data_IF_177418797695
#
_entry.id   IF_177418797695
#
_cell.length_a   1.000
_cell.length_b   1.000
_cell.length_c   1.000
_cell.angle_alpha   90.00
_cell.angle_beta   90.00
_cell.angle_gamma   90.00
#
_symmetry.space_group_name_H-M   'P 1'
#
loop_
_entity.id
_entity.type
_entity.pdbx_description
1 polymer ?
#
# COMPACT_ATOMS: atom_id res chain seq x y z
N UNK A 1 13.92 -34.54 13.52
CA UNK A 1 13.96 -33.92 12.50
C UNK A 1 13.36 -32.64 12.66
N UNK A 2 13.67 -31.26 13.09
CA UNK A 2 13.04 -30.10 13.07
C UNK A 2 12.97 -28.52 12.55
N UNK A 3 14.15 -28.94 11.95
CA UNK A 3 14.43 -27.22 11.64
C UNK A 3 14.10 -26.61 10.42
N UNK A 4 12.79 -27.51 9.41
CA UNK A 4 12.27 -26.36 8.51
C UNK A 4 11.18 -25.89 8.53
N UNK A 5 10.44 -26.12 9.83
CA UNK A 5 9.01 -25.01 10.23
C UNK A 5 9.52 -23.87 11.07
N UNK A 6 10.85 -23.55 11.79
CA UNK A 6 11.49 -22.48 11.62
C UNK A 6 12.08 -21.32 10.97
N UNK A 7 12.23 -22.28 9.38
CA UNK A 7 12.93 -21.56 9.13
C UNK A 7 11.95 -20.87 7.65
N UNK A 8 11.15 -21.55 7.70
CA UNK A 8 9.60 -20.66 7.14
C UNK A 8 8.81 -19.76 7.96
N UNK A 9 8.87 -19.83 9.12
CA UNK A 9 8.50 -19.03 10.01
C UNK A 9 9.08 -17.61 10.42
N UNK A 10 10.29 -17.72 10.42
CA UNK A 10 11.18 -16.67 10.06
C UNK A 10 11.42 -15.67 8.69
N UNK A 11 11.03 -16.33 7.75
CA UNK A 11 10.66 -15.47 6.75
C UNK A 11 9.68 -15.43 6.72
N UNK A 12 8.20 -15.60 6.83
CA UNK A 12 6.98 -14.92 7.24
C UNK A 12 7.12 -14.06 7.80
N UNK A 13 7.98 -13.72 9.42
CA UNK A 13 8.29 -12.54 10.31
C UNK A 13 8.84 -11.78 9.46
N UNK A 14 10.21 -11.70 8.44
CA UNK A 14 10.90 -10.77 7.99
C UNK A 14 9.72 -9.86 7.46
N UNK A 15 8.88 -11.09 6.26
CA UNK A 15 8.20 -10.17 5.62
C UNK A 15 7.45 -9.30 6.11
N UNK A 16 6.70 -9.97 7.47
CA UNK A 16 5.41 -8.77 8.41
C UNK A 16 6.29 -7.87 8.67
N UNK A 17 7.62 -7.87 9.53
CA UNK A 17 8.14 -7.02 9.36
C UNK A 17 8.52 -6.01 8.26
N UNK A 18 9.18 -6.03 7.38
CA UNK A 18 9.42 -5.18 6.18
C UNK A 18 7.95 -4.39 5.72
N UNK A 19 6.91 -5.38 5.38
CA UNK A 19 6.03 -4.43 5.47
C UNK A 19 5.56 -3.43 6.78
N UNK A 20 5.40 -3.66 8.11
CA UNK A 20 5.12 -2.82 8.77
C UNK A 20 6.13 -1.41 9.13
N UNK A 21 7.53 -1.87 8.67
CA UNK A 21 8.23 -0.83 8.58
C UNK A 21 8.25 0.03 7.41
N UNK A 22 7.37 -0.35 6.27
CA UNK A 22 6.45 0.44 4.88
C UNK A 22 6.20 1.48 5.39
N UNK A 23 4.67 0.55 6.19
CA UNK A 23 3.79 1.42 7.25
C UNK A 23 3.49 1.95 7.60
N UNK A 24 5.26 2.15 8.44
CA UNK A 24 5.28 3.30 9.43
C UNK A 24 6.07 4.54 8.70
N UNK A 25 6.65 3.87 7.56
CA UNK A 25 7.59 5.39 6.89
C UNK A 25 6.08 5.84 5.83
N UNK A 26 5.42 5.42 5.44
CA UNK A 26 4.11 6.05 5.04
C UNK A 26 3.47 6.81 6.12
N UNK A 27 3.37 6.35 7.03
CA UNK A 27 2.58 7.10 8.11
C UNK A 27 3.17 8.45 8.46
N UNK A 28 5.05 8.14 8.52
CA UNK A 28 5.98 9.28 9.16
C UNK A 28 5.74 10.70 7.82
N UNK A 29 5.52 9.70 6.49
CA UNK A 29 5.46 10.88 5.57
C UNK A 29 3.99 11.40 5.00
N UNK A 30 3.21 10.71 5.57
CA UNK A 30 1.53 11.05 5.73
C UNK A 30 1.60 12.71 6.95
N UNK A 31 2.51 11.91 8.15
CA UNK A 31 2.47 13.28 9.37
C UNK A 31 3.26 14.57 8.98
N UNK A 32 4.33 14.13 8.66
CA UNK A 32 4.87 15.42 7.39
C UNK A 32 4.08 16.45 6.94
N UNK A 33 3.00 15.93 6.06
CA UNK A 33 2.80 16.30 4.88
C UNK A 33 1.28 16.86 5.71
N UNK A 34 0.84 16.40 6.77
CA UNK A 34 -0.57 17.16 7.78
C UNK A 34 0.53 18.83 8.58
N UNK A 35 1.82 18.22 8.75
CA UNK A 35 2.03 19.26 9.68
C UNK A 35 2.69 20.39 8.98
N UNK A 36 3.01 20.26 7.27
CA UNK A 36 3.07 21.24 6.33
C UNK A 36 1.45 22.14 6.11
N UNK A 37 0.71 21.31 6.10
CA UNK A 37 -0.50 21.77 5.47
C UNK A 37 -1.03 22.71 6.89
N UNK A 38 -1.39 21.86 7.91
CA UNK A 38 -0.85 23.14 8.86
C UNK A 38 -0.73 24.51 9.06
N UNK A 39 0.52 24.24 8.92
CA UNK A 39 1.44 25.53 8.84
C UNK A 39 0.68 26.52 8.01
N UNK A 40 0.58 25.88 6.48
CA UNK A 40 -0.20 26.99 5.56
C UNK A 40 -1.68 27.50 5.52
N UNK A 41 -2.09 26.33 6.74
CA UNK A 41 -3.12 27.14 7.05
C UNK A 41 -3.30 27.92 7.94
N UNK A 42 -2.32 28.17 8.70
CA UNK A 42 -2.14 28.98 9.90
C UNK A 42 -1.54 30.68 9.55
N UNK A 43 -0.63 30.59 8.25
CA UNK A 43 -0.51 31.81 7.35
C UNK A 43 -2.36 32.12 6.70
N UNK A 44 -2.67 31.59 6.47
CA UNK A 44 -3.95 31.72 5.44
C UNK A 44 -4.89 32.38 6.63
N UNK A 45 -4.76 32.07 8.47
CA UNK A 45 -5.63 32.59 9.83
C UNK A 45 -5.14 33.54 10.05
N UNK A 46 -3.65 34.00 9.60
CA UNK A 46 -3.23 35.34 9.87
C UNK A 46 -3.85 36.36 8.89
N UNK A 47 -4.67 36.37 7.89
CA UNK A 47 -5.54 37.62 6.81
C UNK A 47 -6.62 38.12 7.74
N UNK A 48 -7.16 37.22 8.68
CA UNK A 48 -8.16 38.51 9.75
C UNK A 48 -7.69 39.69 9.96
N UNK A 49 -6.70 39.57 10.92
CA UNK A 49 -5.95 40.15 11.51
C UNK A 49 -5.77 41.52 10.66
N UNK A 50 -5.57 41.38 9.18
CA UNK A 50 -5.33 42.25 8.12
C UNK A 50 -6.73 43.67 8.45
N UNK A 51 -7.94 42.65 8.26
CA UNK A 51 -9.32 43.12 8.15
C UNK A 51 -9.49 44.10 9.81
N UNK A 52 -8.89 44.00 10.51
CA UNK A 52 -8.80 45.22 11.76
C UNK A 52 -8.09 46.02 11.30
N UNK A 53 -7.34 45.90 10.97
CA UNK A 53 -6.14 47.09 10.54
C UNK A 53 -6.93 48.00 9.76
N UNK A 54 -7.63 47.35 8.65
CA UNK A 54 -8.13 48.18 8.01
C UNK A 54 -9.15 49.16 8.61
N UNK A 55 -9.97 49.09 9.23
CA UNK A 55 -10.82 49.49 10.41
C UNK A 55 -10.36 50.27 10.94
N UNK A 56 -9.40 50.09 11.54
CA UNK A 56 -8.77 51.22 12.40
C UNK A 56 -8.02 52.37 11.68
N UNK A 57 -7.10 52.29 10.86
CA UNK A 57 -7.11 52.87 9.97
C UNK A 57 -8.34 54.06 9.16
N UNK A 58 -9.62 53.61 9.24
CA UNK A 58 -10.49 54.37 8.70
C UNK A 58 -10.64 55.72 9.73
N UNK A 59 -10.76 55.03 11.29
CA UNK A 59 -10.95 55.83 11.99
C UNK A 59 -9.51 56.75 12.22
N UNK A 60 -8.51 56.80 12.19
CA UNK A 60 -7.89 57.43 12.30
C UNK A 60 -7.42 58.61 10.71
N UNK A 61 -7.80 58.46 9.54
CA UNK A 61 -7.83 58.87 8.42
C UNK A 61 -7.19 60.26 8.92
N UNK A 62 -7.83 61.01 9.28
CA UNK A 62 -7.82 62.64 9.37
C UNK A 62 -6.39 63.20 10.24
N UNK A 63 -6.28 61.68 11.08
CA UNK A 63 -4.75 62.46 11.88
C UNK A 63 -3.82 61.62 10.91
N UNK A 64 -3.74 60.60 10.43
CA UNK A 64 -2.48 59.99 9.03
C UNK A 64 -2.44 61.96 7.84
N UNK A 65 -4.20 62.07 7.06
CA UNK A 65 -3.88 62.96 6.18
C UNK A 65 -2.77 64.06 6.65
N UNK A 66 -3.31 64.55 8.08
CA UNK A 66 -2.12 65.96 8.78
C UNK A 66 -0.53 65.25 8.49
N UNK A 67 -0.23 64.57 9.13
CA UNK A 67 0.87 64.10 8.95
C UNK A 67 1.18 63.58 7.62
N UNK A 68 0.87 63.27 6.87
CA UNK A 68 1.63 62.98 5.12
C UNK A 68 1.34 64.37 4.76
N UNK A 69 0.36 64.88 4.53
CA UNK A 69 0.73 65.84 3.76
C UNK A 69 2.19 67.09 4.09
N UNK A 70 2.06 67.53 5.52
CA UNK A 70 3.48 67.89 5.92
C UNK A 70 4.30 67.10 5.31
N UNK A 71 4.79 66.11 4.58
CA UNK A 71 5.83 65.49 4.10
C UNK A 71 6.00 65.28 2.75
N UNK A 72 5.06 65.79 2.00
CA UNK A 72 4.89 65.57 0.77
C UNK A 72 6.48 64.73 -0.20
N UNK A 73 7.63 65.61 -0.29
CA UNK A 73 8.56 64.82 -1.01
C UNK A 73 8.96 63.85 -0.65
N UNK A 74 8.72 63.35 1.01
CA UNK A 74 9.57 62.28 1.02
C UNK A 74 8.11 61.25 1.02
N UNK A 75 7.08 61.13 0.72
CA UNK A 75 6.47 60.14 0.16
C UNK A 75 6.09 59.91 -0.93
N UNK A 76 6.66 60.51 -1.71
CA UNK A 76 6.47 60.05 -3.18
C UNK A 76 7.82 59.35 -3.39
N UNK A 77 8.95 59.64 -2.95
CA UNK A 77 10.16 59.15 -3.19
C UNK A 77 9.82 57.17 -2.36
N UNK A 78 9.25 57.61 -1.82
CA UNK A 78 9.10 56.05 -0.62
C UNK A 78 8.16 55.02 -1.75
N UNK A 79 7.35 55.95 -1.99
CA UNK A 79 5.81 54.74 -3.21
C UNK A 79 6.79 54.41 -4.46
N UNK A 80 7.79 55.51 -4.73
CA UNK A 80 8.34 55.08 -5.93
C UNK A 80 9.24 53.80 -5.69
N UNK A 81 10.19 53.93 -4.62
CA UNK A 81 10.87 53.07 -4.00
C UNK A 81 10.45 51.38 -4.41
N UNK A 82 9.00 51.15 -3.65
CA UNK A 82 8.24 50.00 -3.08
C UNK A 82 7.66 49.56 -4.81
N UNK A 83 7.12 50.50 -5.73
CA UNK A 83 6.92 50.07 -6.92
C UNK A 83 7.61 49.01 -7.84
N UNK A 84 8.84 48.58 -7.43
CA UNK A 84 9.15 48.27 -8.11
C UNK A 84 9.83 46.47 -7.44
N UNK A 85 9.65 46.69 -5.46
CA UNK A 85 9.62 45.91 -4.82
C UNK A 85 8.15 44.74 -4.76
N UNK A 86 6.82 45.47 -5.32
CA UNK A 86 5.67 45.09 -5.32
C UNK A 86 5.63 44.69 -6.48
N UNK A 87 6.22 44.99 -7.51
CA UNK A 87 5.99 44.05 -9.47
C UNK A 87 6.73 43.08 -9.17
N UNK A 88 8.08 42.55 -8.19
CA UNK A 88 8.85 41.42 -8.19
C UNK A 88 8.19 40.37 -7.07
N UNK A 89 7.60 41.08 -6.54
CA UNK A 89 6.33 40.26 -5.88
C UNK A 89 5.18 39.64 -6.44
N UNK A 90 4.72 40.49 -6.85
CA UNK A 90 3.57 40.28 -7.96
C UNK A 90 3.99 38.86 -8.94
N UNK A 91 5.03 38.89 -9.60
CA UNK A 91 5.20 38.21 -10.89
C UNK A 91 5.92 36.79 -10.27
N UNK A 92 6.52 36.96 -8.93
CA UNK A 92 6.88 35.63 -8.03
C UNK A 92 5.88 34.87 -7.64
N UNK A 93 4.63 35.49 -7.43
CA UNK A 93 3.10 35.07 -7.07
C UNK A 93 2.26 34.14 -7.80
N UNK A 94 2.37 34.77 -9.28
CA UNK A 94 2.11 34.21 -10.71
C UNK A 94 2.95 33.26 -10.82
N UNK A 95 4.36 33.13 -11.01
CA UNK A 95 5.30 32.08 -10.83
C UNK A 95 4.94 30.88 -10.20
N UNK A 96 4.77 31.13 -8.98
CA UNK A 96 4.07 30.40 -8.22
C UNK A 96 2.75 29.64 -8.18
N UNK A 97 1.87 30.37 -8.52
CA UNK A 97 0.52 29.48 -8.89
C UNK A 97 0.36 28.77 -10.11
N UNK A 98 1.33 28.83 -11.14
CA UNK A 98 1.37 28.46 -12.54
C UNK A 98 2.31 26.94 -12.02
N UNK A 99 2.94 26.85 -10.60
CA UNK A 99 3.46 25.46 -10.05
C UNK A 99 2.33 24.81 -9.16
N UNK A 100 1.77 25.70 -8.87
CA UNK A 100 0.01 25.04 -7.50
C UNK A 100 -0.68 24.21 -8.90
N UNK A 101 -0.75 24.27 -10.15
CA UNK A 101 -2.02 23.90 -11.58
C UNK A 101 -0.96 22.36 -11.49
N UNK A 102 0.34 22.85 -11.85
CA UNK A 102 0.94 21.41 -12.33
C UNK A 102 1.25 20.81 -11.11
N UNK A 103 1.48 20.91 -10.06
CA UNK A 103 1.45 20.03 -8.86
C UNK A 103 0.29 19.23 -8.41
N UNK A 104 -1.24 19.85 -8.44
CA UNK A 104 -2.02 19.53 -8.52
C UNK A 104 -2.62 17.95 -9.81
N UNK A 105 -2.19 19.05 -10.77
CA UNK A 105 -2.34 17.69 -12.07
C UNK A 105 -1.25 16.24 -11.97
N UNK A 106 0.09 16.56 -11.52
CA UNK A 106 0.53 15.69 -11.20
C UNK A 106 0.24 14.26 -9.34
N UNK A 107 -0.49 15.40 -8.59
CA UNK A 107 -1.57 14.79 -7.48
C UNK A 107 -2.54 13.70 -8.26
N UNK A 108 -3.40 14.61 -9.33
CA UNK A 108 -4.21 13.68 -9.75
C UNK A 108 -3.93 12.37 -10.43
N UNK A 109 -2.85 12.24 -11.33
CA UNK A 109 -2.33 11.62 -11.98
C UNK A 109 -2.01 10.44 -10.80
N UNK A 110 -1.23 10.73 -10.04
CA UNK A 110 -1.03 10.20 -8.68
C UNK A 110 -2.06 8.95 -7.99
N UNK A 111 -3.16 9.73 -7.59
CA UNK A 111 -4.22 9.04 -7.06
C UNK A 111 -5.17 7.97 -8.41
N UNK A 112 -4.81 8.41 -9.64
CA UNK A 112 -5.35 7.51 -10.69
C UNK A 112 -4.69 6.60 -10.63
N UNK A 113 -3.14 6.61 -10.79
CA UNK A 113 -2.30 5.47 -10.73
C UNK A 113 -2.59 4.39 -9.75
N UNK A 114 -2.54 5.19 -8.62
CA UNK A 114 -2.84 4.07 -7.45
C UNK A 114 -4.02 3.40 -7.28
N UNK A 115 -4.80 4.30 -7.83
CA UNK A 115 -6.32 3.55 -8.05
C UNK A 115 -6.39 2.10 -8.93
N UNK A 116 -5.55 2.50 -10.00
CA UNK A 116 -5.53 1.56 -11.14
C UNK A 116 -4.65 0.29 -10.35
N UNK A 117 -3.66 0.51 -10.18
CA UNK A 117 -2.88 -0.61 -9.79
C UNK A 117 -3.24 -1.33 -8.20
N UNK A 118 -3.88 -0.75 -7.27
CA UNK A 118 -4.98 -1.12 -6.48
C UNK A 118 -5.66 -2.36 -6.83
N UNK A 119 -6.53 -1.71 -7.84
CA UNK A 119 -7.73 -2.56 -8.27
C UNK A 119 -7.20 -4.04 -8.77
N UNK A 120 -6.10 -3.85 -9.75
CA UNK A 120 -5.16 -5.12 -10.02
C UNK A 120 -4.54 -5.84 -9.38
N UNK A 121 -3.84 -5.54 -8.17
CA UNK A 121 -3.38 -5.83 -6.63
C UNK A 121 -4.93 -6.91 -6.51
N UNK A 122 -5.99 -6.54 -6.25
CA UNK A 122 -7.01 -6.69 -5.86
C UNK A 122 -7.66 -7.76 -6.56
N UNK A 123 -8.18 -7.64 -7.81
CA UNK A 123 -8.21 -8.71 -8.25
C UNK A 123 -6.97 -9.78 -8.63
N UNK A 124 -6.29 -9.62 -8.66
CA UNK A 124 -5.15 -10.75 -8.28
C UNK A 124 -5.00 -11.42 -6.97
N UNK A 125 -5.05 -10.79 -6.31
CA UNK A 125 -5.31 -11.74 -5.07
C UNK A 125 -6.75 -12.16 -4.81
N UNK A 126 -7.62 -11.79 -5.56
CA UNK A 126 -9.05 -12.80 -5.62
C UNK A 126 -8.64 -13.97 -6.27
N UNK A 127 -8.26 -13.80 -7.70
CA UNK A 127 -8.12 -14.95 -8.47
C UNK A 127 -6.41 -15.75 -7.70
N UNK A 128 -5.85 -15.20 -7.09
CA UNK A 128 -4.67 -16.14 -6.29
C UNK A 128 -5.42 -17.18 -5.04
N UNK A 129 -6.52 -16.46 -4.19
CA UNK A 129 -7.10 -16.97 -3.42
C UNK A 129 -8.37 -18.01 -3.71
N UNK A 130 -8.93 -17.84 -4.96
CA UNK A 130 -9.24 -18.83 -5.77
C UNK A 130 -8.94 -20.31 -6.17
N UNK A 131 -7.19 -19.71 -6.84
CA UNK A 131 -7.09 -21.33 -7.30
C UNK A 131 -6.58 -21.65 -5.68
N UNK A 132 -5.88 -20.98 -4.80
CA UNK A 132 -5.50 -21.63 -3.42
C UNK A 132 -7.14 -22.35 -3.23
N UNK A 133 -8.23 -21.91 -3.33
CA UNK A 133 -9.33 -22.88 -2.60
C UNK A 133 -9.94 -24.13 -3.36
N UNK A 134 -9.29 -24.05 -4.58
CA UNK A 134 -9.44 -24.83 -5.27
C UNK A 134 -8.40 -25.97 -5.38
N UNK A 135 -7.36 -25.49 -5.06
CA UNK A 135 -6.43 -26.92 -5.04
C UNK A 135 -6.29 -27.32 -3.94
N UNK A 136 -6.79 -26.83 -2.78
CA UNK A 136 -7.16 -27.36 -1.04
C UNK A 136 -8.31 -28.14 -1.16
N UNK A 137 -9.59 -28.42 -2.06
CA UNK A 137 -10.80 -28.94 -2.13
C UNK A 137 -10.18 -30.01 -3.18
N UNK A 138 -9.79 -29.79 -3.78
CA UNK A 138 -9.37 -31.45 -4.56
C UNK A 138 -8.10 -31.73 -3.69
N UNK A 139 -7.41 -31.61 -3.08
CA UNK A 139 -6.34 -32.53 -2.21
C UNK A 139 -7.60 -32.91 -1.27
N UNK A 140 -8.71 -32.56 -0.38
CA UNK A 140 -9.49 -32.87 0.49
C UNK A 140 -10.12 -34.09 0.00
N UNK A 141 -10.99 -33.82 -1.70
CA UNK A 141 -11.37 -34.80 -2.25
C UNK A 141 -11.26 -35.82 -2.77
N UNK A 142 -9.69 -35.51 -2.72
CA UNK A 142 -8.55 -36.88 -3.13
C UNK A 142 -8.25 -37.88 -2.11
N UNK A 143 -7.91 -37.00 -0.97
CA UNK A 143 -7.79 -37.53 0.98
C UNK A 143 -9.70 -38.81 1.18
N UNK A 144 -10.86 -37.90 0.96
CA UNK A 144 -11.75 -38.75 0.92
C UNK A 144 -11.42 -40.27 -0.09
N UNK A 145 -11.25 -40.01 -0.84
CA UNK A 145 -11.26 -41.28 -2.09
C UNK A 145 -10.16 -41.99 -1.84
N UNK A 146 -8.64 -41.76 -1.05
CA UNK A 146 -7.80 -42.58 -0.89
C UNK A 146 -8.41 -43.74 -0.61
N UNK A 147 -8.76 -43.95 0.44
CA UNK A 147 -9.17 -45.44 1.21
C UNK A 147 -9.52 -46.41 0.07
N UNK A 148 -10.90 -46.05 -0.69
CA UNK A 148 -11.12 -47.02 -1.58
C UNK A 148 -10.45 -47.52 -2.82
N UNK A 149 -9.65 -46.18 -3.38
CA UNK A 149 -8.72 -46.36 -4.51
C UNK A 149 -7.67 -47.00 -4.03
N UNK A 150 -7.31 -47.46 -3.02
CA UNK A 150 -6.50 -47.98 -2.24
C UNK A 150 -6.94 -49.52 -2.69
N UNK A 151 -7.95 -49.66 -1.80
CA UNK A 151 -8.48 -51.12 -1.82
C UNK A 151 -8.79 -51.94 -3.18
N UNK A 152 -9.26 -50.79 -3.89
CA UNK A 152 -9.31 -51.22 -5.90
C UNK A 152 -7.49 -51.37 -6.07
N UNK A 153 -6.46 -51.32 -5.55
CA UNK A 153 -5.09 -51.38 -6.14
C UNK A 153 -5.03 -53.20 -6.00
N UNK A 154 -4.74 -53.92 -6.71
CA UNK A 154 -4.91 -55.58 -6.77
C UNK A 154 -3.42 -55.56 -6.37
N UNK A 155 -3.65 -56.94 -5.45
CA UNK A 155 -2.18 -57.24 -4.97
C UNK A 155 -1.57 -56.64 -3.60
N UNK A 156 -1.60 -55.40 -3.10
CA UNK A 156 -1.55 -54.57 -2.58
C UNK A 156 -2.22 -55.31 -0.75
N UNK A 157 -0.94 -55.80 -0.12
CA UNK A 157 -1.67 -56.44 1.28
C UNK A 157 -2.36 -55.41 2.51
N UNK A 158 -3.28 -55.67 3.08
CA UNK A 158 -3.37 -54.79 4.04
C UNK A 158 -2.89 -54.47 4.66
N UNK A 159 -1.69 -54.67 5.46
CA UNK A 159 -0.73 -53.83 6.20
C UNK A 159 0.03 -53.04 5.17
N UNK A 160 0.21 -53.12 4.22
CA UNK A 160 0.70 -51.87 3.40
C UNK A 160 -0.36 -50.76 3.01
N UNK A 161 -1.75 -50.86 2.57
CA UNK A 161 -3.04 -50.41 3.12
C UNK A 161 -3.00 -49.72 4.03
N UNK A 162 -2.95 -49.83 5.01
CA UNK A 162 -3.08 -48.49 6.63
C UNK A 162 -1.69 -47.78 6.64
N UNK A 163 -0.48 -48.84 5.91
CA UNK A 163 0.64 -47.76 6.10
C UNK A 163 0.77 -46.42 5.15
N UNK A 164 -0.06 -46.86 3.82
CA UNK A 164 -0.32 -45.68 2.49
C UNK A 164 -1.05 -45.02 2.86
N UNK A 165 -2.35 -45.51 3.79
CA UNK A 165 -3.27 -44.81 4.22
C UNK A 165 -2.89 -43.79 5.22
N UNK A 166 -2.07 -43.85 6.38
CA UNK A 166 -1.36 -42.86 6.97
C UNK A 166 -0.80 -42.09 6.19
N UNK A 167 0.13 -42.51 5.89
CA UNK A 167 1.58 -41.43 5.04
C UNK A 167 0.76 -40.38 3.40
N UNK A 168 -0.14 -41.29 2.68
CA UNK A 168 -0.02 -40.64 1.77
C UNK A 168 -0.95 -39.30 1.96
N UNK A 169 -1.81 -39.01 3.09
CA UNK A 169 -2.42 -37.61 3.42
C UNK A 169 -1.46 -36.81 3.61
N UNK A 170 -0.51 -37.42 4.06
CA UNK A 170 0.93 -36.17 4.96
C UNK A 170 1.54 -35.56 3.47
N UNK A 171 1.60 -36.21 2.83
CA UNK A 171 2.21 -35.86 1.26
C UNK A 171 1.38 -35.30 0.39
N UNK A 172 0.72 -34.12 0.22
CA UNK A 172 -0.16 -33.95 -1.01
C UNK A 172 0.22 -33.84 -2.40
N UNK A 173 0.98 -33.72 -2.71
CA UNK A 173 1.46 -33.51 -4.09
C UNK A 173 2.05 -35.54 -4.47
N UNK A 174 2.09 -35.94 -3.74
CA UNK A 174 2.25 -37.40 -3.81
C UNK A 174 0.81 -38.10 -3.71
N UNK A 175 0.10 -37.64 -3.16
CA UNK A 175 -1.32 -37.83 -3.10
C UNK A 175 -1.81 -37.68 -4.45
N UNK A 176 -1.55 -36.44 -5.31
CA UNK A 176 -2.17 -35.82 -6.56
C UNK A 176 -1.61 -36.97 -7.07
N UNK A 177 -0.16 -37.46 -7.58
CA UNK A 177 0.56 -38.11 -8.46
C UNK A 177 -0.05 -39.27 -8.22
N UNK A 178 -0.47 -39.80 -7.02
CA UNK A 178 -1.10 -41.36 -7.15
C UNK A 178 -2.26 -41.44 -7.55
N UNK A 179 -3.19 -40.52 -7.76
CA UNK A 179 -4.71 -40.57 -8.37
C UNK A 179 -4.07 -40.02 -10.01
N UNK A 180 -3.18 -39.10 -10.33
CA UNK A 180 -2.90 -39.46 -11.40
C UNK A 180 -2.43 -40.70 -12.73
N UNK A 181 -2.06 -41.57 -11.62
CA UNK A 181 -1.41 -42.49 -12.30
C UNK A 181 -2.51 -43.75 -13.10
N UNK A 182 -1.83 -44.47 -14.08
CA UNK A 182 -2.72 -45.71 -14.11
C UNK A 182 -2.54 -46.81 -13.29
N UNK A 183 -3.79 -47.13 -13.03
CA UNK A 183 -3.97 -48.21 -12.42
C UNK A 183 -2.91 -49.70 -12.21
N UNK A 184 -2.35 -49.62 -13.45
CA UNK A 184 -1.53 -50.79 -13.43
C UNK A 184 0.13 -50.38 -13.04
N UNK A 185 0.59 -49.13 -12.39
CA UNK A 185 1.28 -48.96 -11.99
C UNK A 185 1.60 -48.03 -10.74
N UNK A 186 0.01 -48.24 -9.94
CA UNK A 186 -0.45 -47.36 -8.13
C UNK A 186 0.46 -49.05 -7.75
N UNK A 187 0.47 -49.84 -7.88
CA UNK A 187 0.82 -50.76 -6.86
C UNK A 187 2.59 -50.54 -7.24
N UNK A 188 2.97 -50.68 -7.66
CA UNK A 188 4.67 -50.71 -7.47
C UNK A 188 4.90 -49.38 -7.25
N UNK A 189 4.41 -48.18 -7.38
CA UNK A 189 4.27 -46.71 -6.97
C UNK A 189 3.87 -46.74 -5.46
N UNK A 190 3.10 -47.49 -4.51
CA UNK A 190 3.04 -47.64 -3.28
C UNK A 190 3.86 -47.83 -2.47
N UNK A 191 4.71 -49.16 -3.11
CA UNK A 191 5.41 -49.86 -2.39
C UNK A 191 7.02 -49.28 -2.31
N UNK A 192 6.94 -48.54 -3.29
CA UNK A 192 8.57 -47.60 -3.34
C UNK A 192 8.24 -46.19 -2.32
N UNK A 193 7.02 -45.73 -2.28
CA UNK A 193 6.36 -44.85 -1.32
C UNK A 193 6.71 -44.98 -0.57
N UNK A 194 6.36 -46.59 0.31
CA UNK A 194 6.84 -46.99 1.79
C UNK A 194 7.52 -47.37 1.57
N UNK A 195 8.68 -47.24 1.51
CA UNK A 195 9.85 -48.11 0.94
C UNK A 195 10.64 -46.67 1.33
N UNK A 196 10.70 -45.36 0.48
CA UNK A 196 11.23 -43.96 0.97
C UNK A 196 11.00 -42.75 2.07
N UNK A 197 9.56 -43.49 2.27
CA UNK A 197 9.19 -42.84 3.58
C UNK A 197 8.36 -43.50 4.88
#
# INVERSE_FOLDING_TARGET
>A
MARLPLIVQSERRKRIGLAITLWLQMCTVASWFLVAFGANHSLHIYRPKIRSYILDFYAKRDYVKRLVYASDETCIEQVRMNRPTFSKKKKKISDASDSSTSFHDAVTLLAETIRTVGLEISKSIASEVLIQQKSKMTIQKSALKLYSTLCEVEGLTEDERYRALSKIPDHSTQMLIFFSLPSSVRLEWVRRFLADH
#
